data_IF_149294923068
#
_entry.id   IF_149294923068
#
_cell.length_a   1.000
_cell.length_b   1.000
_cell.length_c   1.000
_cell.angle_alpha   90.00
_cell.angle_beta   90.00
_cell.angle_gamma   90.00
#
_symmetry.space_group_name_H-M   'P 1'
#
loop_
_entity.id
_entity.type
_entity.pdbx_description
1 polymer ?
#
# COMPACT_ATOMS: atom_id res chain seq x y z
N UNK A 1 -6.00 17.59 -21.41
CA UNK A 1 -4.89 16.99 -21.85
C UNK A 1 -4.33 17.11 -20.83
N UNK A 2 -3.51 15.80 -20.82
CA UNK A 2 -2.48 15.47 -18.85
C UNK A 2 -1.23 16.61 -19.22
N UNK A 3 -1.37 17.05 -17.96
CA UNK A 3 0.23 17.80 -18.16
C UNK A 3 1.04 16.86 -18.17
N UNK A 4 2.71 17.19 -18.82
CA UNK A 4 3.32 16.25 -18.46
C UNK A 4 4.18 16.81 -17.09
N UNK A 5 4.82 15.59 -16.20
CA UNK A 5 5.40 15.70 -15.50
C UNK A 5 7.33 16.38 -16.24
N UNK A 6 7.47 17.44 -15.53
CA UNK A 6 8.91 17.82 -15.61
C UNK A 6 9.77 17.23 -15.31
N UNK A 7 11.09 16.81 -15.91
CA UNK A 7 12.48 15.74 -15.87
C UNK A 7 12.65 15.75 -14.62
N UNK A 8 13.02 17.44 -14.35
CA UNK A 8 13.82 17.73 -12.99
C UNK A 8 12.79 16.69 -11.92
N UNK A 9 10.93 17.02 -11.57
CA UNK A 9 10.67 16.78 -11.05
C UNK A 9 10.88 15.29 -10.71
N UNK A 10 10.68 13.98 -11.84
CA UNK A 10 11.23 12.60 -11.67
C UNK A 10 12.72 12.52 -11.11
N UNK A 11 13.59 13.53 -11.38
CA UNK A 11 14.67 13.07 -10.27
C UNK A 11 14.39 13.39 -8.95
N UNK A 12 13.96 14.64 -8.30
CA UNK A 12 13.27 14.66 -7.27
C UNK A 12 12.53 13.85 -6.54
N UNK A 13 12.03 13.03 -7.42
CA UNK A 13 10.75 12.26 -6.66
C UNK A 13 12.16 11.12 -6.15
N UNK A 14 12.77 10.48 -7.62
CA UNK A 14 13.76 9.53 -6.80
C UNK A 14 14.25 9.68 -5.81
N UNK A 15 15.22 11.13 -5.43
CA UNK A 15 15.95 11.31 -4.63
C UNK A 15 15.27 11.68 -3.30
N UNK A 16 14.28 11.70 -3.32
CA UNK A 16 13.25 12.13 -2.24
C UNK A 16 13.02 10.63 -1.14
N UNK A 17 12.67 9.68 -2.36
CA UNK A 17 11.73 8.68 -2.05
C UNK A 17 12.78 7.35 -1.75
N UNK A 18 14.23 7.17 -2.56
CA UNK A 18 14.71 6.61 -2.78
C UNK A 18 16.38 6.19 -2.24
N UNK A 19 16.91 7.92 -2.21
CA UNK A 19 17.46 8.66 -1.56
C UNK A 19 18.94 8.19 -2.97
N UNK A 20 19.70 8.58 -2.42
CA UNK A 20 21.34 8.92 -3.65
C UNK A 20 21.57 7.19 -3.77
N UNK A 21 20.87 6.64 -4.31
CA UNK A 21 20.79 5.26 -4.65
C UNK A 21 20.73 4.58 -6.40
N UNK A 22 21.51 3.77 -6.84
CA UNK A 22 21.41 2.91 -8.30
C UNK A 22 19.92 2.58 -8.23
N UNK A 23 19.59 1.75 -7.63
CA UNK A 23 18.39 0.71 -7.69
C UNK A 23 17.68 0.96 -6.52
N UNK A 24 15.94 0.70 -6.88
CA UNK A 24 15.39 1.12 -5.62
C UNK A 24 14.19 -0.39 -5.94
N UNK A 25 13.53 -1.48 -4.86
CA UNK A 25 12.33 -1.68 -5.08
C UNK A 25 11.23 -1.10 -5.42
N UNK A 26 10.32 -1.48 -6.18
CA UNK A 26 9.12 -0.79 -6.53
C UNK A 26 8.17 -0.52 -5.19
N UNK A 27 7.88 0.55 -5.19
CA UNK A 27 6.77 0.90 -4.20
C UNK A 27 6.05 0.06 -3.48
N UNK A 28 5.24 -0.70 -4.64
CA UNK A 28 3.95 -2.22 -4.37
C UNK A 28 4.82 -3.40 -3.77
N UNK A 29 3.86 -3.17 -2.71
CA UNK A 29 5.08 -4.60 -1.84
C UNK A 29 5.04 -5.92 -2.26
N UNK A 30 4.42 -6.40 -2.98
CA UNK A 30 3.94 -7.63 -3.75
C UNK A 30 5.04 -7.53 -5.05
N UNK A 31 4.98 -6.84 -5.51
CA UNK A 31 6.49 -6.43 -6.56
C UNK A 31 7.74 -6.46 -6.37
N UNK A 32 7.80 -7.58 -7.32
CA UNK A 32 9.65 -7.43 -7.37
C UNK A 32 10.59 -7.30 -8.04
N UNK A 33 10.00 -6.43 -8.77
CA UNK A 33 10.89 -5.32 -9.43
C UNK A 33 11.39 -4.66 -9.22
N UNK A 34 12.89 -4.28 -8.98
CA UNK A 34 13.88 -3.44 -9.03
C UNK A 34 13.87 -2.54 -10.11
N UNK A 35 13.77 -1.41 -9.76
CA UNK A 35 13.72 -0.03 -10.68
C UNK A 35 15.24 0.63 -10.35
N UNK A 36 15.79 0.72 -11.86
CA UNK A 36 17.47 1.39 -11.72
C UNK A 36 16.99 3.21 -12.38
N UNK A 37 17.57 4.02 -11.54
CA UNK A 37 17.36 5.00 -11.28
C UNK A 37 17.39 5.94 -12.95
N UNK A 38 18.37 5.13 -13.75
CA UNK A 38 18.79 5.61 -15.17
C UNK A 38 18.17 4.84 -15.98
N UNK A 39 17.18 3.93 -15.94
CA UNK A 39 16.77 2.88 -17.11
C UNK A 39 15.05 3.62 -16.85
N UNK A 40 14.39 3.29 -18.14
CA UNK A 40 13.01 2.90 -18.07
C UNK A 40 12.22 2.00 -18.07
N UNK A 41 12.34 1.45 -16.96
CA UNK A 41 11.71 0.18 -16.05
C UNK A 41 10.74 0.62 -14.73
N UNK A 42 10.88 2.32 -14.81
CA UNK A 42 9.91 2.86 -13.79
C UNK A 42 9.53 4.24 -13.89
N UNK A 43 8.34 4.75 -13.60
CA UNK A 43 7.98 6.24 -14.10
C UNK A 43 7.77 6.89 -12.31
N UNK A 44 7.14 8.03 -12.44
CA UNK A 44 6.51 8.85 -11.50
C UNK A 44 5.08 8.69 -11.89
N UNK A 45 4.18 8.15 -10.87
CA UNK A 45 3.57 7.59 -10.68
C UNK A 45 2.83 8.38 -9.50
N UNK A 46 1.37 8.73 -9.94
CA UNK A 46 0.83 9.37 -8.44
C UNK A 46 0.28 8.87 -7.57
N UNK A 47 0.44 8.76 -5.81
CA UNK A 47 -0.59 8.03 -5.47
C UNK A 47 -1.91 8.17 -5.83
N UNK A 48 -2.24 9.79 -5.28
CA UNK A 48 -3.79 9.54 -5.60
C UNK A 48 -3.78 10.11 -7.27
N UNK A 49 -4.78 9.59 -8.01
CA UNK A 49 -4.71 10.41 -9.72
C UNK A 49 -5.24 11.81 -9.74
N UNK A 50 -4.48 12.39 -11.39
CA UNK A 50 -5.07 13.50 -10.79
C UNK A 50 -6.58 13.29 -11.62
N UNK A 51 -7.75 12.07 -11.82
CA UNK A 51 -8.93 12.07 -12.13
C UNK A 51 -9.53 11.86 -11.02
N UNK A 52 -8.74 11.59 -9.61
CA UNK A 52 -9.81 11.82 -8.24
C UNK A 52 -8.90 12.98 -7.35
N UNK A 53 -8.48 14.06 -8.13
CA UNK A 53 -7.94 15.11 -7.63
C UNK A 53 -6.67 15.14 -6.92
N UNK A 54 -5.71 14.07 -7.11
CA UNK A 54 -4.60 13.95 -6.94
C UNK A 54 -3.81 15.36 -7.19
N UNK A 55 -2.71 16.07 -6.73
CA UNK A 55 -1.82 16.80 -6.59
C UNK A 55 -0.62 16.41 -7.65
N UNK A 56 -0.02 17.21 -8.35
CA UNK A 56 1.55 17.12 -9.16
C UNK A 56 2.78 17.62 -8.32
N UNK A 57 2.46 17.01 -6.77
CA UNK A 57 3.17 17.74 -5.53
C UNK A 57 4.10 16.15 -5.42
N UNK A 58 5.35 16.79 -5.06
CA UNK A 58 6.25 15.60 -4.44
C UNK A 58 5.44 14.53 -3.33
N UNK A 59 5.07 14.82 -2.58
CA UNK A 59 4.30 14.39 -1.20
C UNK A 59 2.98 13.70 -2.12
N UNK A 60 2.74 13.32 -3.07
CA UNK A 60 1.80 13.02 -3.88
C UNK A 60 2.22 12.15 -5.24
N UNK A 61 3.03 11.98 -5.18
CA UNK A 61 4.42 11.43 -6.54
C UNK A 61 4.98 10.64 -5.78
N UNK A 62 5.24 9.06 -6.33
CA UNK A 62 6.27 7.82 -6.01
C UNK A 62 7.05 7.74 -7.15
N UNK A 63 7.94 7.20 -7.08
CA UNK A 63 8.55 5.73 -7.90
C UNK A 63 8.05 4.57 -8.01
N UNK A 64 7.71 4.18 -8.96
CA UNK A 64 6.64 2.95 -9.46
C UNK A 64 7.35 2.48 -10.63
N UNK A 65 7.15 0.90 -10.67
CA UNK A 65 7.89 0.36 -11.73
C UNK A 65 6.56 0.58 -12.88
N UNK A 66 7.34 0.31 -13.96
CA UNK A 66 6.44 0.83 -15.35
C UNK A 66 4.91 0.05 -15.59
N UNK A 67 5.21 -1.51 -14.80
CA UNK A 67 4.37 -2.25 -14.58
C UNK A 67 3.25 -1.81 -13.97
N UNK A 68 3.70 -1.90 -12.18
CA UNK A 68 2.77 -1.20 -11.80
C UNK A 68 1.88 -0.13 -11.91
N UNK A 69 2.80 0.90 -12.41
CA UNK A 69 1.84 2.25 -12.59
C UNK A 69 0.85 2.23 -14.30
N UNK A 70 0.93 1.46 -14.92
CA UNK A 70 0.05 0.92 -16.30
C UNK A 70 -0.85 -0.24 -15.64
N UNK A 71 -0.55 -0.67 -15.05
CA UNK A 71 -1.57 -1.87 -14.49
C UNK A 71 -2.69 -1.40 -13.46
N UNK A 72 -1.69 -0.06 -12.46
CA UNK A 72 -2.89 0.75 -11.83
C UNK A 72 -4.02 1.52 -12.41
N UNK A 73 -3.28 2.22 -13.31
CA UNK A 73 -3.96 3.54 -14.38
C UNK A 73 -4.17 4.50 -13.24
N UNK A 74 -5.70 4.89 -13.63
CA UNK A 74 -6.18 6.10 -13.16
C UNK A 74 -7.22 5.89 -12.17
N UNK A 75 -7.55 4.95 -11.84
CA UNK A 75 -8.45 3.91 -11.05
C UNK A 75 -8.61 4.16 -9.51
N UNK A 76 -7.56 4.14 -8.97
CA UNK A 76 -7.52 3.87 -7.64
C UNK A 76 -6.18 4.46 -7.25
N UNK A 77 -5.55 4.57 -5.64
CA UNK A 77 -4.28 5.19 -5.15
C UNK A 77 -3.33 3.73 -5.48
N UNK A 78 -2.15 4.12 -4.93
CA UNK A 78 -1.36 3.26 -4.90
C UNK A 78 -1.46 2.14 -4.09
N UNK A 79 -1.74 3.13 -2.58
CA UNK A 79 -1.93 2.43 -1.49
C UNK A 79 -2.87 0.87 -1.76
N UNK A 80 -4.11 2.15 -2.27
CA UNK A 80 -5.68 0.70 -2.70
C UNK A 80 -4.73 -0.49 -3.74
N UNK A 81 -3.70 0.18 -4.44
CA UNK A 81 -3.69 -0.80 -5.52
C UNK A 81 -3.02 -2.23 -4.89
N UNK A 82 -1.85 -1.68 -4.00
CA UNK A 82 -1.06 -2.49 -3.23
C UNK A 82 -2.00 -3.41 -2.61
N UNK A 83 -3.05 -2.66 -1.68
CA UNK A 83 -3.38 -3.84 -0.60
C UNK A 83 -4.40 -4.71 -1.29
N UNK A 84 -5.07 -4.12 -2.64
CA UNK A 84 -6.29 -4.88 -3.38
C UNK A 84 -5.61 -6.68 -4.10
N UNK A 85 -4.11 -6.04 -4.63
CA UNK A 85 -3.63 -7.43 -5.24
C UNK A 85 -2.32 -7.60 -4.34
N UNK A 86 -2.17 -7.61 -3.16
CA UNK A 86 -1.19 -7.74 -2.08
C UNK A 86 -1.26 -7.96 -0.79
N UNK A 87 -2.90 -8.36 -0.84
CA UNK A 87 -3.90 -9.52 -0.02
C UNK A 87 -3.40 -10.95 -0.26
N UNK A 88 -2.62 -11.66 0.08
CA UNK A 88 -2.65 -13.30 -0.19
C UNK A 88 -3.05 -13.89 -0.25
N UNK A 89 -3.13 -15.02 -1.76
CA UNK A 89 -3.74 -15.49 -2.52
C UNK A 89 -3.51 -17.16 -1.46
N UNK A 90 -2.78 -16.77 -0.63
CA UNK A 90 -1.45 -18.18 0.19
C UNK A 90 -2.12 -18.02 1.64
N UNK A 91 -2.13 -16.92 2.53
CA UNK A 91 -2.50 -16.48 3.63
C UNK A 91 -3.45 -17.49 4.05
N UNK A 92 -5.09 -16.71 3.58
CA UNK A 92 -5.82 -17.38 3.77
C UNK A 92 -6.13 -18.99 3.96
N UNK A 93 -5.62 -19.55 2.68
CA UNK A 93 -5.32 -20.75 2.49
C UNK A 93 -4.63 -21.79 3.84
N UNK A 94 -3.46 -20.89 4.63
CA UNK A 94 -3.07 -21.23 5.94
C UNK A 94 -3.95 -21.19 7.24
N UNK A 95 -4.08 -19.91 7.03
CA UNK A 95 -5.19 -19.15 8.23
C UNK A 95 -6.41 -20.18 8.27
N UNK A 96 -7.45 -21.05 7.11
CA UNK A 96 -7.85 -21.38 7.27
C UNK A 96 -7.94 -22.88 7.34
N UNK A 97 -6.64 -23.36 7.51
CA UNK A 97 -5.94 -25.19 7.74
C UNK A 97 -5.92 -24.71 8.72
N UNK A 98 -5.37 -23.50 9.53
CA UNK A 98 -5.02 -23.57 10.89
C UNK A 98 -6.09 -23.82 12.12
N UNK A 99 -7.14 -22.80 11.09
CA UNK A 99 -8.05 -22.74 12.21
C UNK A 99 -9.24 -23.69 11.89
N UNK A 100 -9.15 -24.65 10.84
CA UNK A 100 -9.89 -26.37 10.68
C UNK A 100 -9.40 -27.25 11.97
N UNK A 101 -7.78 -27.12 12.06
CA UNK A 101 -7.52 -27.93 13.00
C UNK A 101 -7.52 -27.77 14.32
N UNK A 102 -7.76 -26.28 14.58
CA UNK A 102 -8.02 -26.28 16.09
C UNK A 102 -9.89 -25.43 16.71
N UNK A 103 -9.92 -25.67 15.89
CA UNK A 103 -11.71 -25.84 15.83
C UNK A 103 -12.24 -27.03 16.15
N UNK A 104 -11.80 -27.60 17.47
CA UNK A 104 -12.90 -28.04 18.13
C UNK A 104 -13.79 -27.31 19.12
N UNK A 105 -14.88 -27.42 18.90
CA UNK A 105 -16.33 -26.86 19.37
C UNK A 105 -16.12 -26.18 20.68
N UNK A 106 -16.69 -25.03 20.66
CA UNK A 106 -17.07 -24.38 21.74
C UNK A 106 -18.31 -23.82 21.39
N UNK A 107 -19.38 -24.56 22.05
CA UNK A 107 -21.00 -23.41 21.77
C UNK A 107 -21.33 -22.99 23.28
N UNK A 108 -21.87 -21.72 23.39
CA UNK A 108 -22.75 -20.97 24.11
C UNK A 108 -22.77 -19.43 24.41
N UNK A 109 -23.82 -18.92 23.56
CA UNK A 109 -25.14 -18.85 24.44
C UNK A 109 -25.10 -17.75 25.12
N UNK A 110 -25.89 -16.48 24.50
CA UNK A 110 -26.15 -15.40 25.52
C UNK A 110 -26.04 -15.26 26.91
N UNK A 111 -25.40 -14.15 27.09
CA UNK A 111 -26.01 -13.10 28.07
C UNK A 111 -25.34 -11.85 28.20
N UNK A 112 -26.66 -11.09 28.05
CA UNK A 112 -26.25 -8.85 28.93
C UNK A 112 -25.68 -9.30 29.96
N UNK A 113 -25.35 -7.04 29.79
CA UNK A 113 -25.23 -6.72 31.15
C UNK A 113 -24.40 -7.07 32.41
N UNK A 114 -23.46 -6.24 32.62
CA UNK A 114 -23.45 -5.59 33.68
C UNK A 114 -22.02 -5.42 34.75
N UNK A 115 -21.70 -3.47 34.75
CA UNK A 115 -21.17 -3.09 35.78
C UNK A 115 -20.26 -2.18 35.36
N UNK A 116 -20.56 -1.06 35.01
CA UNK A 116 -19.83 -0.02 35.68
C UNK A 116 -19.92 0.29 36.92
N UNK A 117 -18.63 0.24 37.39
CA UNK A 117 -18.40 0.82 38.57
C UNK A 117 -16.89 0.65 39.40
N UNK A 118 -16.19 1.74 40.16
CA UNK A 118 -14.91 1.32 41.03
C UNK A 118 -13.40 1.39 39.82
N UNK A 119 -12.67 2.31 39.86
CA UNK A 119 -12.13 2.60 40.77
C UNK A 119 -11.55 4.52 40.82
N UNK A 120 -12.24 5.47 41.35
CA UNK A 120 -11.44 6.61 42.21
C UNK A 120 -10.96 6.50 43.18
N UNK A 121 -9.71 6.64 43.52
CA UNK A 121 -9.25 7.24 44.91
C UNK A 121 -8.61 6.16 46.11
N UNK A 122 -7.04 6.63 45.78
CA UNK A 122 -6.34 6.75 46.77
C UNK A 122 -4.76 7.10 46.76
N UNK A 123 -4.53 8.01 47.33
CA UNK A 123 -3.80 8.46 48.30
C UNK A 123 -2.45 7.68 48.80
#
# INVERSE_FOLDING_TARGET
MKKSIPKHLTRLVWEHYNGPVWQAKCVVSWCDVMCHCMSADWHVGHDIPESLGGSTCITNLRPICCNCNLGMGSRMSITEWDLKFGGDHREAARSLILLRSSSRKRKCSDTLDSNVRKRHRSS
#
